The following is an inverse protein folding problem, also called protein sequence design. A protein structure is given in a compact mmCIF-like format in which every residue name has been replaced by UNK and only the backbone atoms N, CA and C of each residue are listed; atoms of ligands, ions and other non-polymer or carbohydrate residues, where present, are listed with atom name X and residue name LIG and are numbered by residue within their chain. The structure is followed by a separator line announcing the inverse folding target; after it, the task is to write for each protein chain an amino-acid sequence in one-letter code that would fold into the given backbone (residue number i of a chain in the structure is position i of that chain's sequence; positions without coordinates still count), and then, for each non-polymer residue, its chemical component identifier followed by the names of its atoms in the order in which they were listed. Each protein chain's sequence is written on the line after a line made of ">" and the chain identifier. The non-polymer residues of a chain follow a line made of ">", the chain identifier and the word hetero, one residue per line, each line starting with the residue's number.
data_IF_569810697312
#
_entry.id   IF_569810697312
#
_cell.length_a   1.000
_cell.length_b   1.000
_cell.length_c   1.000
_cell.angle_alpha   90.00
_cell.angle_beta   90.00
_cell.angle_gamma   90.00
#
_symmetry.space_group_name_H-M   'P 1'
#
loop_
_entity.id
_entity.type
_entity.pdbx_description
1 polymer ?
#
# COMPACT_ATOMS: atom_id res chain seq x y z
N UNK A 1 9.89 0.38 -16.83
CA UNK A 1 9.19 -0.89 -16.32
C UNK A 1 8.05 0.06 -15.65
N UNK A 2 6.81 0.18 -15.85
CA UNK A 2 5.54 0.76 -14.77
C UNK A 2 5.23 -0.93 -13.34
N UNK A 3 5.11 -0.45 -12.68
CA UNK A 3 5.17 -1.38 -11.34
C UNK A 3 3.91 -1.39 -11.07
N UNK A 4 3.11 -2.38 -11.54
CA UNK A 4 1.27 -1.82 -11.03
C UNK A 4 1.30 -2.54 -9.91
N UNK A 5 0.10 -2.32 -8.83
CA UNK A 5 -0.23 -3.04 -7.56
C UNK A 5 -1.71 -2.99 -7.20
N UNK A 6 -1.79 -4.12 -7.18
CA UNK A 6 -3.31 -3.90 -6.81
C UNK A 6 -3.39 -3.91 -5.05
N UNK A 7 -4.53 -3.01 -4.57
CA UNK A 7 -4.85 -2.89 -3.37
C UNK A 7 -6.45 -2.52 -3.39
N UNK A 8 -6.80 -3.33 -2.05
CA UNK A 8 -8.60 -3.41 -1.94
C UNK A 8 -8.85 -2.11 -0.57
N UNK A 9 -9.83 -2.05 -0.54
CA UNK A 9 -10.55 -1.36 0.55
C UNK A 9 -10.31 -1.91 1.66
N UNK A 10 -10.35 -1.35 3.12
CA UNK A 10 -9.89 -1.68 4.07
C UNK A 10 -11.26 -2.16 4.38
N UNK A 11 -11.77 -3.08 5.07
CA UNK A 11 -13.35 -3.06 5.43
C UNK A 11 -13.53 -2.48 6.89
N UNK A 12 -14.41 -2.25 7.46
CA UNK A 12 -14.89 -1.23 8.51
C UNK A 12 -14.92 -1.89 9.84
N UNK A 13 -14.05 -1.58 10.86
CA UNK A 13 -13.94 -2.80 11.80
C UNK A 13 -13.09 -3.90 11.49
N UNK A 14 -12.20 -3.72 10.40
CA UNK A 14 -11.15 -4.99 10.75
C UNK A 14 -9.97 -4.42 11.39
N UNK A 15 -9.96 -5.71 12.43
CA UNK A 15 -8.87 -5.68 13.27
C UNK A 15 -7.27 -5.95 12.57
N UNK A 16 -6.50 -4.90 12.66
CA UNK A 16 -5.14 -4.86 11.78
C UNK A 16 -4.40 -5.92 12.48
N UNK A 17 -4.86 -6.77 12.89
CA UNK A 17 -3.58 -8.10 13.84
C UNK A 17 -4.22 -9.08 12.65
N UNK A 18 -5.66 -9.03 12.38
CA UNK A 18 -6.42 -10.05 12.42
C UNK A 18 -5.94 -10.37 10.70
N UNK A 19 -6.06 -9.34 9.96
CA UNK A 19 -5.94 -9.38 8.28
C UNK A 19 -4.06 -9.61 8.47
N UNK A 20 -3.07 -9.29 9.39
CA UNK A 20 -2.11 -9.14 9.13
C UNK A 20 -1.55 -11.01 9.31
N UNK A 21 -2.62 -11.46 9.83
CA UNK A 21 -2.81 -13.25 10.06
C UNK A 21 -3.30 -13.92 8.87
N UNK A 22 -4.34 -13.13 8.24
CA UNK A 22 -4.85 -13.41 7.09
C UNK A 22 -3.77 -13.42 5.59
N UNK A 23 -2.56 -12.80 5.82
CA UNK A 23 -1.41 -12.62 4.20
C UNK A 23 -2.11 -10.91 4.22
N UNK A 24 -2.52 -10.23 4.58
CA UNK A 24 -3.47 -8.69 4.09
C UNK A 24 -2.26 -7.68 4.94
N UNK A 25 -1.85 -6.98 4.15
CA UNK A 25 -0.67 -5.84 4.97
C UNK A 25 -1.68 -4.51 4.74
N UNK A 26 -1.97 -4.26 6.23
CA UNK A 26 -2.91 -2.59 6.07
C UNK A 26 -2.00 -1.59 5.40
N UNK A 27 -2.55 -0.75 4.67
CA UNK A 27 -1.80 0.30 3.79
C UNK A 27 -2.32 1.22 3.71
N UNK A 28 -2.22 2.68 3.52
CA UNK A 28 -3.06 3.96 3.36
C UNK A 28 -2.71 4.29 2.44
N UNK A 29 -3.02 5.14 1.67
CA UNK A 29 -3.11 6.32 0.50
C UNK A 29 -3.55 7.55 0.97
N UNK A 30 -2.75 8.57 0.51
CA UNK A 30 -3.13 9.39 1.28
C UNK A 30 -2.60 10.55 -0.03
N UNK A 31 -2.91 11.62 -0.28
CA UNK A 31 -2.62 12.95 -0.97
C UNK A 31 -3.50 13.27 -2.49
N UNK A 32 -3.99 11.76 -2.60
CA UNK A 32 -5.23 11.49 -3.99
C UNK A 32 -6.45 12.78 -4.48
N UNK A 33 -6.51 13.10 -3.18
CA UNK A 33 -7.46 14.58 -3.25
C UNK A 33 -7.37 15.44 -2.15
N UNK A 34 -6.00 16.32 -2.34
CA UNK A 34 -5.69 16.77 -1.19
C UNK A 34 -5.24 16.51 0.11
N UNK A 35 -6.16 16.61 1.17
CA UNK A 35 -6.42 16.33 2.64
C UNK A 35 -6.74 14.47 2.98
N UNK A 36 -7.66 14.55 1.73
CA UNK A 36 -8.34 12.77 1.44
C UNK A 36 -6.84 11.92 1.57
N UNK A 37 -7.14 10.88 2.81
CA UNK A 37 -6.96 9.37 3.19
C UNK A 37 -7.32 8.37 3.19
N UNK A 38 -7.33 7.14 2.11
CA UNK A 38 -8.14 5.88 2.10
C UNK A 38 -7.83 4.86 3.06
N UNK A 39 -8.05 4.17 3.71
CA UNK A 39 -7.46 3.12 3.93
C UNK A 39 -7.55 1.89 3.26
N UNK A 40 -6.74 1.26 3.15
CA UNK A 40 -6.56 0.09 2.26
C UNK A 40 -5.75 -1.21 2.68
N UNK A 41 -5.62 -2.45 2.17
CA UNK A 41 -5.05 -3.50 2.15
C UNK A 41 -4.22 -4.22 1.49
N UNK A 42 -3.12 -3.89 1.59
CA UNK A 42 -2.63 -5.28 -0.14
C UNK A 42 -2.51 -6.77 0.76
N UNK A 43 -2.17 -7.81 -0.41
CA UNK A 43 -1.70 -8.86 -0.09
C UNK A 43 -0.03 -9.09 -0.05
N UNK A 44 0.47 -9.79 1.50
CA UNK A 44 1.87 -9.50 1.79
C UNK A 44 2.91 -9.66 0.85
N UNK A 45 2.41 -10.92 -0.01
CA UNK A 45 3.16 -11.38 -1.00
C UNK A 45 3.33 -10.06 -2.15
N UNK A 46 2.54 -9.67 -2.28
CA UNK A 46 2.47 -8.91 -3.32
C UNK A 46 3.37 -7.24 -2.83
N UNK A 47 3.20 -6.89 -1.71
CA UNK A 47 4.31 -6.17 -1.33
C UNK A 47 5.58 -6.11 -1.33
N UNK A 48 6.00 -7.60 -0.91
CA UNK A 48 7.20 -8.19 -0.61
C UNK A 48 8.03 -8.07 -2.16
N UNK A 49 7.32 -8.54 -3.17
CA UNK A 49 7.81 -8.37 -4.66
C UNK A 49 7.79 -7.11 -4.88
N UNK A 50 7.07 -6.39 -4.60
CA UNK A 50 6.98 -4.69 -4.84
C UNK A 50 8.36 -4.20 -4.25
N UNK A 51 8.48 -4.17 -3.09
CA UNK A 51 9.33 -3.55 -1.92
C UNK A 51 10.96 -4.34 -2.51
N UNK A 52 10.75 -5.41 -3.44
CA UNK A 52 12.32 -5.75 -3.94
C UNK A 52 12.77 -5.04 -5.44
N UNK A 53 11.54 -4.42 -5.86
CA UNK A 53 11.84 -3.77 -7.04
C UNK A 53 11.74 -2.28 -6.89
N UNK A 54 11.07 -1.87 -6.08
CA UNK A 54 10.86 -0.38 -5.45
C UNK A 54 11.67 0.04 -4.55
N UNK A 55 12.14 1.60 -4.53
CA UNK A 55 12.79 2.07 -3.58
C UNK A 55 11.80 2.72 -3.27
N UNK A 56 11.89 3.06 -1.94
CA UNK A 56 10.70 4.17 -1.66
C UNK A 56 11.29 5.21 -1.62
N UNK A 57 9.75 6.58 -1.27
CA UNK A 57 10.53 7.66 -1.89
C UNK A 57 10.83 8.19 -3.23
N UNK A 58 11.41 6.88 -3.47
CA UNK A 58 12.29 7.03 -5.61
C UNK A 58 11.53 6.71 -6.36
N UNK A 59 10.87 5.41 -6.62
CA UNK A 59 10.25 4.45 -7.62
C UNK A 59 8.68 4.79 -7.40
N UNK A 60 7.85 5.22 -8.72
CA UNK A 60 7.04 5.56 -8.73
C UNK A 60 5.96 3.81 -8.94
N UNK A 61 4.49 3.81 -8.70
CA UNK A 61 4.03 2.64 -8.36
C UNK A 61 2.64 2.80 -8.95
N UNK A 62 1.95 2.26 -10.18
CA UNK A 62 0.92 2.62 -10.55
C UNK A 62 -0.32 1.39 -9.38
N UNK A 63 -0.85 2.62 -8.26
CA UNK A 63 -1.90 2.25 -7.55
C UNK A 63 -3.14 1.79 -8.22
N UNK A 64 -3.51 0.33 -8.21
CA UNK A 64 -4.95 0.23 -8.43
C UNK A 64 -5.69 -0.50 -7.58
N UNK A 65 -6.82 -0.03 -7.46
CA UNK A 65 -8.07 0.13 -6.58
C UNK A 65 -9.67 -0.53 -7.15
N UNK A 66 -9.47 -1.38 -7.42
CA UNK A 66 -11.06 -2.11 -7.84
C UNK A 66 -12.21 -1.41 -7.48
N UNK A 67 -12.15 -1.24 -6.36
CA UNK A 67 -13.33 -1.35 -5.61
C UNK A 67 -13.90 0.32 -5.79
N UNK A 68 -12.87 1.30 -5.99
CA UNK A 68 -13.10 2.64 -6.12
C UNK A 68 -12.87 2.85 -7.45
N UNK A 69 -12.60 2.24 -8.14
CA UNK A 69 -12.36 2.02 -9.96
C UNK A 69 -11.13 3.88 -9.94
N UNK A 70 -10.12 3.01 -9.10
CA UNK A 70 -9.51 4.39 -9.40
C UNK A 70 -8.04 4.02 -9.58
N UNK A 71 -7.24 4.00 -10.58
CA UNK A 71 -5.96 3.88 -10.64
C UNK A 71 -5.26 5.27 -10.61
N UNK A 72 -3.90 5.10 -9.95
CA UNK A 72 -2.73 6.55 -9.98
C UNK A 72 -1.45 6.11 -9.78
N UNK A 73 -0.81 6.90 -10.36
CA UNK A 73 0.61 7.27 -9.77
C UNK A 73 1.16 7.15 -8.08
N UNK A 74 1.57 6.58 -7.62
CA UNK A 74 1.73 7.06 -6.56
C UNK A 74 3.65 6.31 -5.46
N UNK A 75 4.17 6.83 -4.59
CA UNK A 75 5.23 6.83 -4.49
C UNK A 75 4.77 6.25 -3.12
N UNK A 76 5.83 5.12 -2.63
CA UNK A 76 5.94 4.60 -1.23
C UNK A 76 6.92 5.67 -0.48
N UNK A 77 5.75 6.54 0.42
CA UNK A 77 6.44 6.88 1.18
C UNK A 77 7.50 6.57 2.54
N UNK A 78 6.45 5.54 2.86
CA UNK A 78 6.94 4.76 4.54
C UNK A 78 6.74 3.54 4.33
N UNK A 79 7.27 2.59 4.80
CA UNK A 79 7.20 0.91 5.37
C UNK A 79 7.81 0.85 6.57
N UNK A 80 7.04 0.56 7.42
CA UNK A 80 7.31 -0.17 8.72
C UNK A 80 7.45 -1.45 8.86
N UNK A 81 8.21 -1.83 9.45
CA UNK A 81 9.04 -3.06 9.30
C UNK A 81 8.89 -3.73 10.63
N UNK A 82 8.56 -5.06 11.05
CA UNK A 82 9.05 -5.25 12.29
C UNK A 82 10.53 -5.67 12.65
N UNK A 83 10.84 -4.86 13.65
CA UNK A 83 12.22 -4.81 14.47
C UNK A 83 13.11 -6.46 14.35
N UNK A 84 11.85 -7.33 14.73
CA UNK A 84 12.76 -8.86 15.27
C UNK A 84 12.27 -9.63 13.71
N UNK A 85 11.48 -9.70 13.04
CA UNK A 85 11.12 -10.57 12.17
C UNK A 85 11.35 -9.56 10.66
N UNK A 86 12.11 -8.50 10.24
CA UNK A 86 11.79 -8.01 8.87
C UNK A 86 10.58 -8.22 8.38
N UNK A 87 9.46 -8.37 8.79
CA UNK A 87 8.42 -8.73 8.21
C UNK A 87 7.85 -6.97 7.72
N UNK A 88 7.55 -6.33 6.88
CA UNK A 88 6.48 -5.30 6.86
C UNK A 88 4.93 -5.52 7.26
N UNK A 89 4.45 -4.66 8.13
CA UNK A 89 3.51 -4.97 8.27
C UNK A 89 2.35 -3.45 8.28
N UNK A 90 3.36 -2.31 7.49
CA UNK A 90 2.01 -1.37 7.03
C UNK A 90 3.10 -0.97 6.15
N UNK A 91 2.43 0.10 5.05
CA UNK A 91 2.85 0.93 4.17
C UNK A 91 2.33 2.36 3.89
N UNK A 92 2.71 3.04 3.30
CA UNK A 92 1.83 4.26 3.27
C UNK A 92 2.24 4.79 1.65
N UNK A 93 1.13 5.35 0.82
CA UNK A 93 1.56 5.79 -0.49
C UNK A 93 0.52 6.98 -0.49
N UNK A 94 1.84 7.55 -1.02
CA UNK A 94 1.74 8.91 -1.45
C UNK A 94 1.98 9.29 -2.67
N UNK A 95 0.16 9.70 -3.57
CA UNK A 95 -0.53 9.81 -4.83
C UNK A 95 0.74 10.96 -4.93
N UNK A 96 1.90 10.72 -5.98
CA UNK A 96 1.84 12.03 -7.18
C UNK A 96 1.38 12.42 -7.62
N UNK A 97 0.74 13.86 -7.48
CA UNK A 97 -0.17 14.43 -8.19
C UNK A 97 -0.21 13.99 -10.19
N UNK A 98 -1.29 13.51 -10.32
CA UNK A 98 -1.23 13.13 -11.89
C UNK A 98 -1.71 14.99 -12.60
#
# INVERSE_FOLDING_TARGET
>A
MAITVESQKRPEGSKPNALRRSGLIPANLYGHNGVESISLVIDAKVLERLLKQAVPNKTEVVLNIPELQWSGSTVIREVQVHPAKGTPYHVSFFASKA
#
